data_IF_378573914714
#
_entry.id   IF_378573914714
#
_cell.length_a   1.000
_cell.length_b   1.000
_cell.length_c   1.000
_cell.angle_alpha   90.00
_cell.angle_beta   90.00
_cell.angle_gamma   90.00
#
_symmetry.space_group_name_H-M   'P 1'
#
loop_
_entity.id
_entity.type
_entity.pdbx_description
1 polymer ?
#
# COMPACT_ATOMS: atom_id res chain seq x y z
N UNK A 1 -8.17 27.70 9.35
CA UNK A 1 -8.48 26.24 9.73
C UNK A 1 -8.45 25.05 9.00
N UNK A 2 -7.20 23.97 8.83
CA UNK A 2 -7.53 23.01 7.28
C UNK A 2 -8.42 21.98 8.09
N UNK A 3 -9.61 21.61 6.49
CA UNK A 3 -10.21 20.52 7.07
C UNK A 3 -9.72 19.27 7.32
N UNK A 4 -10.44 18.17 8.19
CA UNK A 4 -10.01 17.07 8.42
C UNK A 4 -9.89 16.41 7.51
N UNK A 5 -9.13 14.98 7.23
CA UNK A 5 -9.32 14.23 6.49
C UNK A 5 -10.65 13.30 6.79
N UNK A 6 -10.86 13.06 5.71
CA UNK A 6 -12.28 12.10 5.65
C UNK A 6 -12.06 10.94 5.62
N UNK A 7 -12.48 9.16 6.42
CA UNK A 7 -12.51 8.24 5.59
C UNK A 7 -13.34 8.08 4.13
N UNK A 8 -12.33 7.05 3.19
CA UNK A 8 -13.07 6.85 2.20
C UNK A 8 -14.27 5.82 2.19
N UNK A 9 -15.08 6.17 1.09
CA UNK A 9 -16.53 5.26 1.59
C UNK A 9 -16.50 4.13 0.19
N UNK A 10 -17.24 3.48 -0.09
CA UNK A 10 -17.09 2.42 -0.73
C UNK A 10 -16.57 1.55 -0.79
N UNK A 11 -16.03 0.86 -1.79
CA UNK A 11 -14.90 0.10 -1.92
C UNK A 11 -14.08 0.16 -1.93
N UNK A 12 -13.26 1.55 -1.25
CA UNK A 12 -11.82 1.51 -0.75
C UNK A 12 -12.17 1.62 0.91
N UNK A 13 -13.79 1.55 1.50
CA UNK A 13 -13.96 1.94 3.12
C UNK A 13 -13.78 0.61 3.35
N UNK A 14 -13.54 -1.03 2.20
CA UNK A 14 -13.83 -1.66 2.67
C UNK A 14 -12.31 -2.98 2.34
N UNK A 15 -11.49 -1.97 2.20
CA UNK A 15 -10.16 -2.63 2.08
C UNK A 15 -9.59 -2.83 3.43
N UNK A 16 -9.92 -3.31 4.71
CA UNK A 16 -9.44 -3.81 5.92
C UNK A 16 -7.98 -3.63 6.12
N UNK A 17 -6.95 -3.83 5.46
CA UNK A 17 -6.00 -4.14 5.57
C UNK A 17 -4.87 -2.59 5.28
N UNK A 18 -5.94 -1.62 4.61
CA UNK A 18 -5.18 -0.31 4.49
C UNK A 18 -6.58 1.26 5.18
N UNK A 19 -5.73 1.55 5.80
CA UNK A 19 -6.95 3.18 6.05
C UNK A 19 -7.01 3.91 5.64
N UNK A 20 -7.50 4.32 4.61
CA UNK A 20 -7.82 5.36 3.30
C UNK A 20 -8.88 6.27 3.95
N UNK A 21 -8.52 7.39 3.60
CA UNK A 21 -8.91 8.66 3.82
C UNK A 21 -8.81 9.88 3.11
N UNK A 22 -9.32 10.54 2.56
CA UNK A 22 -8.95 11.90 1.87
C UNK A 22 -9.44 13.74 2.61
N UNK A 23 -8.74 14.26 1.70
CA UNK A 23 -8.53 15.96 1.92
C UNK A 23 -8.19 16.75 1.34
N UNK A 24 -9.07 17.34 0.28
CA UNK A 24 -9.34 18.17 -0.48
C UNK A 24 -8.90 17.34 -1.70
N UNK A 25 -7.80 17.77 -2.94
CA UNK A 25 -6.97 16.72 -3.51
C UNK A 25 -5.85 15.46 -2.60
N UNK A 26 -5.86 15.57 -1.78
CA UNK A 26 -4.81 14.26 -0.96
C UNK A 26 -5.21 13.46 -0.86
N UNK A 27 -4.92 12.20 -0.79
CA UNK A 27 -5.30 10.86 -0.60
C UNK A 27 -4.42 10.10 0.48
N UNK A 28 -4.69 9.76 1.87
CA UNK A 28 -3.78 9.17 2.56
C UNK A 28 -3.80 7.89 2.62
N UNK A 29 -2.84 6.56 2.27
CA UNK A 29 -3.01 5.30 2.34
C UNK A 29 -2.30 4.94 3.54
N UNK A 30 -2.68 4.29 4.16
CA UNK A 30 -1.87 3.46 5.55
C UNK A 30 -1.79 2.47 5.56
N UNK A 31 -1.11 1.42 5.27
CA UNK A 31 -0.98 0.19 5.75
C UNK A 31 -1.52 -0.13 7.04
N UNK A 32 -2.27 -0.83 7.36
CA UNK A 32 -2.86 -1.40 8.41
C UNK A 32 -2.75 -2.99 9.15
N UNK A 33 -1.56 -2.99 9.15
CA UNK A 33 -1.37 -4.24 10.17
C UNK A 33 -0.23 -4.52 11.05
N UNK A 34 -0.40 -3.34 12.09
CA UNK A 34 0.42 -2.68 12.97
C UNK A 34 1.07 -3.65 13.83
N UNK A 35 0.04 -4.81 14.37
CA UNK A 35 0.50 -5.60 15.06
C UNK A 35 1.38 -6.88 14.38
N UNK A 36 1.50 -6.62 13.14
CA UNK A 36 2.54 -7.47 12.11
C UNK A 36 3.64 -6.62 11.51
N UNK A 37 3.70 -4.87 12.03
CA UNK A 37 4.75 -4.24 11.70
C UNK A 37 4.34 -4.06 10.14
N UNK A 38 3.35 -4.16 9.42
CA UNK A 38 2.86 -4.02 8.44
C UNK A 38 3.38 -4.72 7.38
N UNK A 39 3.73 -5.95 7.90
CA UNK A 39 4.45 -6.96 6.39
C UNK A 39 3.24 -7.10 5.96
N UNK A 40 4.10 -7.23 4.40
CA UNK A 40 2.99 -7.86 2.79
C UNK A 40 2.71 -9.41 3.29
N UNK A 41 1.41 -9.46 3.22
CA UNK A 41 0.67 -10.42 2.15
C UNK A 41 0.12 -10.67 0.90
N UNK A 42 -0.39 -11.70 0.46
CA UNK A 42 -1.17 -11.49 -0.46
C UNK A 42 -2.32 -10.92 -0.57
N UNK A 43 -2.93 -10.89 0.46
CA UNK A 43 -4.45 -9.64 0.50
C UNK A 43 -3.95 -8.11 0.23
N UNK A 44 -3.00 -8.01 1.39
CA UNK A 44 -2.46 -6.56 1.64
C UNK A 44 -2.22 -6.08 -0.46
N UNK A 45 -1.23 -7.49 -1.20
CA UNK A 45 -0.74 -7.05 -2.67
C UNK A 45 -2.04 -6.53 -3.25
N UNK A 46 -3.08 -7.33 -2.82
CA UNK A 46 -4.39 -6.88 -3.68
C UNK A 46 -4.89 -5.91 -3.40
N UNK A 47 -5.53 -5.45 -2.02
CA UNK A 47 -5.98 -4.18 -1.77
C UNK A 47 -5.27 -3.07 -2.16
N UNK A 48 -3.69 -3.07 -2.21
CA UNK A 48 -2.78 -1.95 -2.74
C UNK A 48 -2.75 -2.05 -4.21
N UNK A 49 -3.10 -2.87 -4.98
CA UNK A 49 -3.57 -2.46 -6.31
C UNK A 49 -5.06 -2.18 -6.43
N UNK A 50 -6.12 -2.71 -6.21
CA UNK A 50 -7.94 -1.91 -5.83
C UNK A 50 -7.55 -0.64 -5.59
N UNK A 51 -6.61 0.10 -4.36
CA UNK A 51 -6.95 1.08 -4.00
C UNK A 51 -6.26 2.16 -5.19
N UNK A 52 -5.12 1.03 -5.66
CA UNK A 52 -4.26 2.41 -6.67
C UNK A 52 -5.29 2.39 -8.11
N UNK A 53 -5.67 1.34 -8.56
CA UNK A 53 -6.68 1.49 -9.73
C UNK A 53 -7.68 2.23 -9.58
N UNK A 54 -8.52 2.60 -8.14
CA UNK A 54 -9.75 3.10 -7.83
C UNK A 54 -9.72 4.22 -7.54
N UNK A 55 -8.49 5.29 -7.38
CA UNK A 55 -8.28 6.38 -6.97
C UNK A 55 -9.57 7.29 -7.50
N UNK A 56 -9.91 8.47 -6.21
CA UNK A 56 -10.78 9.32 -6.32
C UNK A 56 -10.29 10.17 -7.33
N UNK A 57 -11.42 10.22 -8.53
CA UNK A 57 -10.92 11.98 -9.80
C UNK A 57 -10.18 12.94 -9.04
N UNK A 58 -10.77 13.40 -8.00
CA UNK A 58 -10.28 14.46 -7.21
C UNK A 58 -9.16 13.94 -6.65
N UNK A 59 -8.58 13.08 -6.61
CA UNK A 59 -7.03 12.76 -6.43
C UNK A 59 -5.99 13.44 -7.03
N UNK A 60 -4.86 14.77 -6.46
CA UNK A 60 -3.58 14.70 -6.75
C UNK A 60 -2.27 14.57 -6.36
N UNK A 61 -2.38 13.68 -5.33
CA UNK A 61 -1.60 13.53 -4.42
C UNK A 61 -1.66 12.32 -4.04
N UNK A 62 -1.08 11.39 -3.50
CA UNK A 62 -1.28 10.00 -2.93
C UNK A 62 -0.17 10.54 -1.88
N UNK A 63 -0.38 10.00 0.08
CA UNK A 63 0.40 9.70 0.33
C UNK A 63 0.26 8.19 1.19
N UNK A 64 1.23 7.46 1.13
CA UNK A 64 1.54 6.29 1.70
C UNK A 64 2.60 6.08 2.85
N UNK A 65 1.73 5.63 3.82
CA UNK A 65 2.52 5.19 4.84
C UNK A 65 2.17 4.35 5.81
N UNK A 66 2.57 3.95 6.99
CA UNK A 66 2.54 2.47 7.80
C UNK A 66 1.73 3.36 8.83
N UNK A 67 0.53 2.79 9.55
CA UNK A 67 -0.09 2.75 10.89
C UNK A 67 0.66 1.98 12.01
N UNK A 68 1.23 2.37 13.18
CA UNK A 68 2.00 2.33 14.10
C UNK A 68 3.78 2.53 13.96
N UNK A 69 4.11 1.74 14.74
CA UNK A 69 5.56 2.03 14.65
C UNK A 69 6.66 2.05 13.61
N UNK A 70 5.96 1.70 12.54
CA UNK A 70 6.94 1.18 11.37
C UNK A 70 5.84 1.13 9.89
N UNK A 71 7.05 1.75 8.89
CA UNK A 71 6.22 2.00 7.52
C UNK A 71 5.93 0.09 6.99
N UNK A 72 6.69 -0.87 6.91
CA UNK A 72 6.86 -1.75 6.38
C UNK A 72 7.67 -2.88 6.99
N UNK A 73 7.74 -4.11 7.42
CA UNK A 73 8.94 -5.00 7.61
C UNK A 73 8.94 -5.98 6.31
N UNK A 74 8.58 -5.78 5.34
CA UNK A 74 8.39 -6.86 4.11
C UNK A 74 7.43 -7.97 4.19
N UNK A 75 8.03 -8.93 3.68
CA UNK A 75 7.29 -10.11 3.56
C UNK A 75 6.69 -10.97 4.67
N UNK A 76 5.46 -10.94 5.04
CA UNK A 76 4.98 -11.72 5.92
C UNK A 76 5.67 -13.29 5.93
N UNK A 77 6.50 -13.17 7.28
CA UNK A 77 7.15 -14.43 7.37
C UNK A 77 5.73 -15.70 7.47
N UNK A 78 5.29 -15.56 8.75
CA UNK A 78 4.06 -16.33 8.90
C UNK A 78 3.34 -16.56 7.64
N UNK A 79 3.39 -16.25 6.58
CA UNK A 79 2.79 -17.11 5.32
C UNK A 79 3.19 -17.00 4.50
N UNK A 80 4.50 -17.62 4.88
CA UNK A 80 5.60 -18.04 3.89
C UNK A 80 5.19 -19.12 3.81
N UNK A 81 4.91 -20.27 2.26
CA UNK A 81 4.95 -21.18 2.17
C UNK A 81 5.59 -21.79 0.71
N UNK A 82 5.58 -23.22 0.90
CA UNK A 82 6.63 -24.21 -0.14
C UNK A 82 5.83 -23.24 -1.85
N UNK A 83 6.65 -23.36 -2.83
CA UNK A 83 5.80 -22.27 -3.93
C UNK A 83 6.96 -23.75 -5.10
N UNK A 84 6.16 -23.88 -5.97
CA UNK A 84 6.95 -24.33 -7.34
C UNK A 84 7.51 -23.10 -7.58
N UNK A 85 8.26 -23.09 -8.84
CA UNK A 85 8.48 -22.43 -9.63
C UNK A 85 7.66 -21.33 -10.36
N UNK A 86 6.77 -22.35 -11.04
CA UNK A 86 5.63 -21.22 -11.84
C UNK A 86 4.03 -20.78 -10.78
N UNK A 87 4.43 -21.05 -9.55
CA UNK A 87 3.49 -20.66 -8.76
C UNK A 87 4.58 -19.25 -8.12
N UNK A 88 5.99 -19.53 -7.81
CA UNK A 88 6.73 -18.07 -7.50
C UNK A 88 6.57 -17.12 -8.48
N UNK A 89 7.06 -17.40 -10.10
CA UNK A 89 6.73 -16.37 -10.82
C UNK A 89 5.19 -15.92 -10.56
N UNK A 90 4.21 -16.64 -10.48
CA UNK A 90 3.32 -15.93 -10.83
C UNK A 90 2.64 -15.13 -9.49
N UNK A 91 3.51 -15.73 -8.32
CA UNK A 91 3.52 -14.83 -6.91
C UNK A 91 3.92 -13.76 -7.37
N UNK A 92 5.27 -13.44 -7.62
CA UNK A 92 6.20 -12.64 -8.00
C UNK A 92 5.26 -11.16 -9.22
N UNK A 93 4.93 -11.64 -10.07
CA UNK A 93 3.85 -11.17 -10.76
C UNK A 93 2.73 -10.24 -10.14
N UNK A 94 2.30 -10.80 -9.21
CA UNK A 94 0.80 -9.93 -8.44
C UNK A 94 1.79 -8.96 -7.59
N UNK A 95 2.69 -9.03 -7.19
CA UNK A 95 3.57 -7.86 -6.49
C UNK A 95 3.38 -6.51 -7.32
N UNK A 96 4.43 -7.02 -8.74
CA UNK A 96 5.16 -6.25 -9.70
C UNK A 96 3.52 -5.53 -9.98
N UNK A 97 2.48 -6.35 -10.39
CA UNK A 97 1.08 -5.93 -10.78
C UNK A 97 0.95 -4.85 -9.96
N UNK A 98 0.72 -5.16 -8.68
CA UNK A 98 0.44 -3.63 -7.53
C UNK A 98 1.54 -2.39 -7.36
N UNK A 99 2.42 -3.00 -7.48
CA UNK A 99 3.72 -1.93 -7.35
C UNK A 99 3.66 -0.90 -8.66
N UNK A 100 3.24 -1.47 -9.94
CA UNK A 100 3.27 -1.04 -11.18
C UNK A 100 2.46 -0.35 -10.88
N UNK A 101 0.73 -0.11 -10.64
CA UNK A 101 -0.20 0.91 -10.44
C UNK A 101 0.36 2.17 -9.30
N UNK A 102 1.33 2.01 -8.21
CA UNK A 102 2.12 2.83 -7.56
C UNK A 102 3.24 3.75 -8.49
N UNK A 103 4.08 3.09 -9.22
CA UNK A 103 5.01 3.39 -10.08
C UNK A 103 4.17 4.61 -11.18
N UNK A 104 3.24 4.06 -12.08
CA UNK A 104 2.72 4.69 -13.09
C UNK A 104 1.25 5.29 -12.55
N UNK A 105 1.20 5.58 -11.29
CA UNK A 105 0.09 6.31 -10.83
C UNK A 105 -0.55 7.88 -11.52
N UNK A 106 -1.42 7.62 -12.04
CA UNK A 106 -1.89 9.26 -12.98
C UNK A 106 -1.50 10.33 -12.08
N UNK A 107 -1.20 10.36 -10.55
CA UNK A 107 -0.94 11.44 -9.96
C UNK A 107 0.14 10.96 -8.54
N UNK A 108 1.28 11.51 -8.59
CA UNK A 108 2.84 11.34 -7.64
C UNK A 108 1.67 10.94 -6.25
N UNK A 109 2.94 9.93 -5.97
CA UNK A 109 3.00 9.17 -4.92
C UNK A 109 4.13 9.45 -3.90
N UNK A 110 4.09 10.24 -2.74
CA UNK A 110 4.74 9.92 -1.93
C UNK A 110 5.13 9.29 -0.19
N UNK A 111 6.14 8.30 -0.27
CA UNK A 111 6.40 7.20 0.69
C UNK A 111 6.83 8.23 2.39
N UNK A 112 5.75 8.05 3.17
CA UNK A 112 6.11 8.49 4.42
C UNK A 112 6.84 7.55 5.31
N UNK A 113 8.25 7.52 5.34
CA UNK A 113 8.81 6.37 6.03
C UNK A 113 9.16 6.44 7.32
N UNK A 114 9.16 5.49 8.28
CA UNK A 114 9.49 5.39 9.51
C UNK A 114 9.60 4.07 9.92
N UNK A 115 10.31 4.27 10.93
CA UNK A 115 10.84 2.59 11.89
C UNK A 115 11.11 1.42 10.49
N UNK A 116 10.99 0.44 10.56
CA UNK A 116 10.95 -0.74 9.59
C UNK A 116 10.92 -0.65 7.96
N UNK A 117 11.74 -0.43 7.36
CA UNK A 117 11.81 -0.45 5.80
C UNK A 117 12.47 -1.62 5.40
N UNK A 118 12.04 -2.65 5.33
CA UNK A 118 12.85 -3.95 4.96
C UNK A 118 12.49 -4.82 3.89
N UNK A 119 13.81 -5.34 2.90
CA UNK A 119 13.35 -6.21 1.81
C UNK A 119 11.44 -5.81 1.27
N UNK A 120 10.52 -6.40 1.22
CA UNK A 120 9.55 -5.90 0.34
C UNK A 120 8.92 -4.57 0.37
N UNK A 121 9.62 -4.13 1.91
CA UNK A 121 8.61 -3.15 2.07
C UNK A 121 9.23 -2.03 1.64
N UNK A 122 10.92 -2.05 1.39
CA UNK A 122 11.84 -1.40 0.66
C UNK A 122 11.10 -1.21 -1.02
N UNK A 123 10.59 -2.52 -1.47
CA UNK A 123 10.63 -2.55 -2.94
C UNK A 123 9.27 -1.28 -2.71
N UNK A 124 8.57 -1.90 -1.80
CA UNK A 124 6.98 -0.79 -1.95
C UNK A 124 7.31 0.62 -1.72
N UNK A 125 8.76 0.62 -0.97
CA UNK A 125 8.22 2.07 -0.83
C UNK A 125 8.95 3.28 -2.27
N UNK A 126 10.15 2.06 -2.53
CA UNK A 126 10.91 2.65 -3.92
C UNK A 126 9.86 2.52 -5.24
N UNK A 127 9.01 2.19 -4.94
CA UNK A 127 8.13 1.85 -5.88
C UNK A 127 7.11 3.46 -6.07
N UNK A 128 7.12 4.76 -4.87
CA UNK A 128 6.77 5.39 -4.85
C UNK A 128 7.72 6.68 -5.71
N UNK A 129 7.17 7.88 -5.84
CA UNK A 129 7.81 8.99 -6.50
C UNK A 129 9.02 9.60 -6.11
N UNK A 130 8.47 9.56 -4.53
CA UNK A 130 9.21 10.57 -3.47
C UNK A 130 9.27 9.81 -1.99
#
# INVERSE_FOLDING_TARGET
MTAPFQPATGLLAGLDLLLIAQRDAVVHIRLNRPAKRNAINDALVAQLHTAFVNLPESARVVVLSGEGEHFCAGLDLSELGERTVAEGIVHSRSWHAAFEQIQFARVPVLAVLHGAVVGGGLELASAAHI
#
